data_IF_311347189771
#
_entry.id   IF_311347189771
#
_cell.length_a   1.000
_cell.length_b   1.000
_cell.length_c   1.000
_cell.angle_alpha   90.00
_cell.angle_beta   90.00
_cell.angle_gamma   90.00
#
_symmetry.space_group_name_H-M   'P 1'
#
loop_
_entity.id
_entity.type
_entity.pdbx_description
1 polymer ?
#
# COMPACT_ATOMS: atom_id res chain seq x y z
N UNK A 1 10.59 -8.58 10.83
CA UNK A 1 10.62 -7.77 9.95
C UNK A 1 9.48 -8.32 8.33
N UNK A 2 9.57 -9.58 8.66
CA UNK A 2 8.82 -10.27 7.18
C UNK A 2 7.46 -10.28 7.38
N UNK A 3 6.83 -10.65 9.05
CA UNK A 3 6.24 -11.02 9.73
C UNK A 3 5.01 -9.19 9.82
N UNK A 4 5.65 -8.26 9.98
CA UNK A 4 5.47 -6.99 10.23
C UNK A 4 4.84 -6.74 8.56
N UNK A 5 5.79 -7.18 7.72
CA UNK A 5 5.21 -6.53 6.67
C UNK A 5 4.02 -7.49 5.69
N UNK A 6 3.84 -8.39 6.33
CA UNK A 6 2.90 -8.99 5.79
C UNK A 6 1.16 -8.81 6.90
N UNK A 7 2.11 -8.51 7.70
CA UNK A 7 0.51 -8.09 8.60
C UNK A 7 -0.31 -6.97 8.10
N UNK A 8 1.16 -5.89 7.41
CA UNK A 8 1.07 -4.38 7.53
C UNK A 8 0.14 -4.53 5.86
N UNK A 9 0.68 -5.40 5.02
CA UNK A 9 0.26 -6.12 3.44
C UNK A 9 -1.13 -5.83 3.63
N UNK A 10 -1.44 -7.48 4.87
CA UNK A 10 -2.74 -7.94 4.56
C UNK A 10 -4.01 -6.87 5.11
N UNK A 11 -3.54 -6.57 6.22
CA UNK A 11 -4.29 -4.96 6.73
C UNK A 11 -4.63 -4.18 5.94
N UNK A 12 -3.94 -3.75 5.10
CA UNK A 12 -4.13 -2.51 4.29
C UNK A 12 -4.50 -3.25 2.75
N UNK A 13 -4.63 -4.33 2.03
CA UNK A 13 -5.42 -5.00 1.42
C UNK A 13 -6.64 -5.09 1.60
N UNK A 14 -6.75 -5.39 3.25
CA UNK A 14 -8.26 -5.68 3.34
C UNK A 14 -8.94 -4.34 3.54
N UNK A 15 -8.53 -3.16 3.68
CA UNK A 15 -8.90 -2.06 3.63
C UNK A 15 -9.32 -1.29 2.32
N UNK A 16 -8.20 -1.90 1.61
CA UNK A 16 -8.63 -1.28 0.31
C UNK A 16 -9.91 -2.48 -0.41
N UNK A 17 -9.91 -3.69 -0.17
CA UNK A 17 -11.32 -4.69 -0.39
C UNK A 17 -12.64 -3.62 0.06
N UNK A 18 -12.65 -3.46 1.37
CA UNK A 18 -13.58 -2.76 2.01
C UNK A 18 -14.09 -1.09 2.03
N UNK A 19 -13.21 -0.47 1.13
CA UNK A 19 -13.21 0.98 0.56
C UNK A 19 -13.91 0.18 -0.63
N UNK A 20 -13.54 -0.47 -1.61
CA UNK A 20 -14.02 -0.34 -2.83
C UNK A 20 -15.59 -0.90 -3.08
N UNK A 21 -15.71 -2.35 -1.82
CA UNK A 21 -17.25 -2.60 -1.38
C UNK A 21 -18.14 -1.39 -1.17
N UNK A 22 -17.64 -0.57 -0.40
CA UNK A 22 -18.14 0.52 -0.17
C UNK A 22 -18.75 1.44 -0.92
N UNK A 23 -17.88 1.48 -2.10
CA UNK A 23 -18.04 2.44 -3.33
C UNK A 23 -19.15 2.14 -4.12
N UNK A 24 -19.25 0.71 -4.26
CA UNK A 24 -20.61 0.28 -4.54
C UNK A 24 -21.85 0.21 -4.41
N UNK A 25 -21.58 0.20 -2.66
CA UNK A 25 -23.22 -0.08 -1.48
C UNK A 25 -23.41 1.60 -2.10
N UNK A 26 -22.38 2.95 -1.63
CA UNK A 26 -22.97 3.96 -2.39
C UNK A 26 -23.17 4.42 -3.45
N UNK A 27 -23.33 3.76 -5.17
CA UNK A 27 -23.84 3.66 -6.18
C UNK A 27 -25.17 2.98 -6.12
N UNK A 28 -24.94 2.16 -5.05
CA UNK A 28 -26.59 1.45 -4.65
C UNK A 28 -27.70 2.08 -4.04
N UNK A 29 -27.08 3.66 -3.13
CA UNK A 29 -27.85 4.33 -2.64
C UNK A 29 -28.26 5.21 -3.40
N UNK A 30 -27.41 5.89 -4.37
CA UNK A 30 -27.73 6.92 -4.96
C UNK A 30 -29.17 6.74 -5.58
N UNK A 31 -29.97 8.07 -5.64
CA UNK A 31 -31.54 8.21 -6.10
C UNK A 31 -31.84 8.14 -7.49
N UNK A 32 -31.50 6.82 -7.89
CA UNK A 32 -31.02 6.55 -9.40
C UNK A 32 -32.54 6.52 -10.32
N UNK A 33 -33.57 6.25 -9.25
CA UNK A 33 -35.20 6.33 -9.43
C UNK A 33 -35.84 8.15 -10.59
N UNK A 34 -34.69 9.18 -10.22
CA UNK A 34 -34.83 10.54 -10.29
C UNK A 34 -34.03 10.42 -11.17
N UNK A 35 -33.28 9.56 -11.91
CA UNK A 35 -33.13 9.79 -13.23
C UNK A 35 -33.46 9.38 -14.26
N UNK A 36 -32.87 10.26 -15.75
CA UNK A 36 -33.15 9.35 -17.18
C UNK A 36 -32.82 8.45 -17.18
N UNK A 37 -32.80 7.47 -18.42
CA UNK A 37 -32.71 6.36 -19.05
C UNK A 37 -31.07 6.80 -19.42
N UNK A 38 -30.17 7.41 -19.55
CA UNK A 38 -29.20 7.98 -20.56
C UNK A 38 -28.33 7.58 -19.05
N UNK A 39 -28.70 8.54 -17.90
CA UNK A 39 -27.70 8.31 -16.46
C UNK A 39 -27.78 7.41 -16.19
N UNK A 40 -29.30 6.89 -15.73
CA UNK A 40 -28.82 5.09 -15.89
C UNK A 40 -28.15 4.17 -16.33
N UNK A 41 -28.24 4.29 -17.82
CA UNK A 41 -27.11 3.51 -18.74
C UNK A 41 -25.46 3.40 -18.12
N UNK A 42 -25.25 5.33 -17.61
CA UNK A 42 -23.99 4.90 -17.53
C UNK A 42 -23.38 4.45 -15.61
N UNK A 43 -24.45 4.87 -15.09
CA UNK A 43 -24.73 4.16 -13.77
C UNK A 43 -24.73 2.49 -13.76
N UNK A 44 -25.23 1.79 -14.49
CA UNK A 44 -25.13 0.49 -14.90
C UNK A 44 -23.73 -0.10 -15.55
N UNK A 45 -23.04 0.73 -16.40
CA UNK A 45 -21.81 0.34 -16.61
C UNK A 45 -20.78 0.94 -15.48
N UNK A 46 -20.84 1.48 -15.19
CA UNK A 46 -20.39 1.71 -13.22
C UNK A 46 -20.34 0.79 -12.21
N UNK A 47 -21.69 0.51 -11.73
CA UNK A 47 -21.53 -0.76 -11.41
C UNK A 47 -21.30 -1.93 -12.03
N UNK A 48 -21.47 -2.20 -12.69
CA UNK A 48 -20.48 -3.85 -13.48
C UNK A 48 -19.44 -3.59 -13.16
N UNK A 49 -18.44 -2.13 -13.90
CA UNK A 49 -17.03 -2.49 -13.58
C UNK A 49 -16.59 -2.25 -11.84
N UNK A 50 -17.34 -2.08 -10.95
CA UNK A 50 -17.11 -2.47 -9.62
C UNK A 50 -17.80 -3.68 -8.74
N UNK A 51 -18.24 -4.74 -10.03
CA UNK A 51 -18.71 -5.83 -9.54
C UNK A 51 -17.86 -7.08 -9.48
N UNK A 52 -15.89 -6.56 -10.01
CA UNK A 52 -15.18 -7.26 -9.80
C UNK A 52 -13.93 -7.15 -8.84
N UNK A 53 -14.20 -7.48 -7.68
CA UNK A 53 -13.64 -6.97 -6.52
C UNK A 53 -11.89 -7.07 -6.89
N UNK A 54 -11.04 -6.28 -6.61
CA UNK A 54 -9.75 -6.50 -6.95
C UNK A 54 -9.14 -7.04 -5.75
N UNK A 55 -9.33 -8.46 -5.91
CA UNK A 55 -8.38 -9.07 -4.74
C UNK A 55 -7.00 -9.46 -5.03
N UNK A 56 -6.01 -8.48 -4.24
CA UNK A 56 -4.84 -8.93 -4.03
C UNK A 56 -4.27 -10.64 -3.24
N UNK A 57 -4.21 -11.47 -4.47
CA UNK A 57 -3.75 -12.35 -3.82
C UNK A 57 -2.44 -13.13 -3.67
N UNK A 58 -1.98 -13.11 -2.09
CA UNK A 58 -0.41 -13.44 -2.06
C UNK A 58 -0.64 -14.71 -1.64
N UNK A 59 0.40 -15.86 -2.46
CA UNK A 59 0.57 -17.53 -2.12
C UNK A 59 1.46 -17.61 -2.33
N UNK A 60 2.68 -18.19 -1.98
CA UNK A 60 3.90 -19.07 -1.75
C UNK A 60 5.05 -18.99 -1.54
N UNK A 61 5.08 -18.59 0.22
CA UNK A 61 6.03 -18.57 0.75
C UNK A 61 6.33 -20.04 1.88
N UNK A 62 6.90 -20.52 1.43
CA UNK A 62 8.10 -21.72 2.32
C UNK A 62 9.28 -21.51 2.70
N UNK A 63 9.37 -21.45 4.02
CA UNK A 63 10.42 -21.09 5.37
C UNK A 63 11.76 -22.36 5.15
N UNK A 64 12.77 -21.83 4.70
CA UNK A 64 14.09 -22.84 4.77
C UNK A 64 15.16 -22.25 5.32
N UNK A 65 16.66 -23.04 5.51
CA UNK A 65 17.56 -22.60 6.04
C UNK A 65 18.67 -22.10 4.84
N UNK A 66 18.29 -22.01 3.45
CA UNK A 66 18.29 -21.15 2.23
C UNK A 66 18.38 -19.16 2.39
N UNK A 67 17.14 -19.17 3.40
CA UNK A 67 16.58 -18.09 3.66
C UNK A 67 17.96 -17.06 4.39
N UNK A 68 19.01 -17.59 5.03
CA UNK A 68 20.06 -16.40 6.16
C UNK A 68 21.25 -16.24 4.62
N UNK A 69 21.50 -17.24 3.87
CA UNK A 69 22.48 -16.40 2.94
C UNK A 69 21.89 -15.51 1.82
N UNK A 70 20.72 -15.75 1.19
CA UNK A 70 19.99 -15.02 0.45
C UNK A 70 19.59 -13.56 1.21
N UNK A 71 19.53 -13.76 2.39
CA UNK A 71 19.11 -12.16 3.19
C UNK A 71 20.57 -10.98 2.88
N UNK A 72 21.66 -11.59 2.42
CA UNK A 72 22.44 -11.00 2.15
C UNK A 72 22.73 -10.69 0.73
N UNK A 73 21.98 -11.34 -0.41
CA UNK A 73 21.97 -11.06 -2.05
C UNK A 73 20.67 -10.00 -2.07
N UNK A 74 19.72 -10.53 -0.88
CA UNK A 74 18.65 -9.36 -0.83
C UNK A 74 18.84 -8.24 -0.81
N UNK A 75 20.12 -7.62 -0.05
CA UNK A 75 20.52 -6.51 0.11
C UNK A 75 21.13 -5.80 -1.07
N UNK A 76 21.70 -6.43 -1.79
CA UNK A 76 22.49 -5.89 -3.16
C UNK A 76 21.29 -5.78 -4.32
N UNK A 77 20.32 -6.90 -4.27
CA UNK A 77 19.27 -6.87 -5.00
C UNK A 77 18.38 -5.59 -5.02
N UNK A 78 18.01 -5.97 -3.42
CA UNK A 78 17.51 -4.43 -2.93
C UNK A 78 17.54 -2.96 -3.11
N UNK A 79 19.13 -2.37 -2.72
CA UNK A 79 19.66 -1.77 -3.30
C UNK A 79 19.58 -1.53 -5.23
N UNK A 80 19.81 -2.32 -5.52
CA UNK A 80 19.71 -2.33 -7.36
C UNK A 80 18.07 -1.85 -7.63
N UNK A 81 17.48 -2.20 -6.81
CA UNK A 81 15.32 -2.03 -6.98
C UNK A 81 15.20 -0.86 -6.30
N UNK A 82 15.83 0.04 -5.88
CA UNK A 82 15.96 1.08 -5.05
C UNK A 82 14.94 2.43 -5.96
N UNK A 83 16.28 2.10 -7.12
CA UNK A 83 15.78 3.46 -8.22
C UNK A 83 14.77 2.72 -8.98
N UNK A 84 14.30 1.65 -8.98
CA UNK A 84 13.20 0.98 -9.65
C UNK A 84 11.74 1.42 -9.02
N UNK A 85 11.95 1.47 -7.87
CA UNK A 85 10.89 1.60 -6.37
C UNK A 85 10.16 3.00 -6.55
N UNK A 86 11.61 3.44 -6.58
CA UNK A 86 11.39 5.10 -6.50
C UNK A 86 10.82 6.32 -7.81
N UNK A 87 11.06 5.25 -8.92
CA UNK A 87 10.61 5.19 -10.06
C UNK A 87 9.13 5.40 -10.20
N UNK A 88 8.64 3.78 -9.79
CA UNK A 88 7.51 3.66 -9.61
C UNK A 88 7.04 4.41 -8.91
N UNK A 89 6.96 4.20 -7.97
CA UNK A 89 6.59 5.55 -7.46
C UNK A 89 6.28 6.85 -7.56
N UNK A 90 7.14 7.59 -8.22
CA UNK A 90 7.04 8.56 -8.96
C UNK A 90 6.12 8.91 -10.12
N UNK A 91 6.14 7.61 -10.48
CA UNK A 91 5.01 7.47 -11.64
C UNK A 91 3.30 7.37 -11.02
N UNK A 92 3.49 6.73 -9.59
CA UNK A 92 2.21 6.25 -8.92
C UNK A 92 1.53 7.87 -8.50
N UNK A 93 2.93 8.55 -7.73
CA UNK A 93 2.56 9.63 -7.46
C UNK A 93 2.02 10.84 -8.35
N UNK A 94 2.40 10.74 -9.57
CA UNK A 94 1.84 11.75 -10.94
C UNK A 94 0.75 11.07 -11.07
N UNK A 95 0.12 9.84 -11.50
CA UNK A 95 -0.72 9.81 -11.85
C UNK A 95 -1.84 10.14 -11.09
N UNK A 96 -1.56 9.86 -9.86
CA UNK A 96 -2.54 10.23 -8.45
C UNK A 96 -2.98 11.66 -8.69
N UNK A 97 -4.48 11.59 -8.59
CA UNK A 97 -5.12 13.10 -8.77
C UNK A 97 -4.28 14.03 -7.26
N UNK A 98 -3.79 15.16 -7.67
CA UNK A 98 -3.12 16.16 -6.66
C UNK A 98 -3.86 16.10 -5.90
N UNK A 99 -2.88 16.15 -4.42
CA UNK A 99 -3.47 15.98 -3.06
C UNK A 99 -3.96 17.43 -3.06
N UNK A 100 -4.12 18.74 -3.48
CA UNK A 100 -4.61 20.00 -3.68
C UNK A 100 -6.29 19.61 -4.13
N UNK A 101 -6.66 18.95 -5.12
CA UNK A 101 -7.78 18.84 -5.26
C UNK A 101 -8.80 18.10 -4.29
N UNK A 102 -8.18 17.50 -2.99
CA UNK A 102 -9.13 16.92 -1.96
C UNK A 102 -9.59 18.07 -0.96
N UNK A 103 -10.89 17.48 -0.27
CA UNK A 103 -11.41 18.44 0.59
C UNK A 103 -10.70 18.35 1.50
N UNK A 104 -10.49 19.19 2.53
CA UNK A 104 -9.28 19.93 3.03
C UNK A 104 -9.53 19.06 4.88
N UNK A 105 -10.60 18.64 4.80
CA UNK A 105 -11.07 17.48 5.92
C UNK A 105 -9.92 16.22 5.63
N UNK A 106 -10.12 15.85 4.41
CA UNK A 106 -9.51 14.86 3.98
C UNK A 106 -8.01 14.92 3.94
N UNK A 107 -7.98 16.00 3.31
CA UNK A 107 -6.45 16.63 3.44
C UNK A 107 -5.58 16.47 4.82
N UNK A 108 -6.35 17.40 6.08
CA UNK A 108 -5.71 17.15 7.20
C UNK A 108 -5.35 15.88 7.90
N UNK A 109 -6.90 14.74 7.90
CA UNK A 109 -6.70 13.73 7.91
C UNK A 109 -5.25 12.70 7.46
N UNK A 110 -4.90 13.03 5.91
CA UNK A 110 -4.15 12.16 5.60
C UNK A 110 -2.65 12.86 6.01
N UNK A 111 -2.57 13.96 5.72
CA UNK A 111 -1.53 14.76 6.73
C UNK A 111 -0.92 14.36 7.95
N UNK A 112 -2.45 14.06 9.39
CA UNK A 112 -2.00 13.29 10.24
C UNK A 112 -1.23 12.05 10.71
N UNK A 113 -2.40 10.97 9.38
CA UNK A 113 -1.76 9.75 9.29
C UNK A 113 -0.57 9.37 8.56
N UNK A 114 -0.01 9.89 7.69
CA UNK A 114 1.28 10.39 6.75
C UNK A 114 2.05 10.50 8.24
N UNK A 115 2.21 11.55 8.77
CA UNK A 115 3.04 12.02 10.05
C UNK A 115 3.10 11.00 11.19
N UNK A 116 1.69 10.26 11.21
CA UNK A 116 1.97 9.38 12.42
C UNK A 116 2.67 8.64 12.27
N UNK A 117 2.65 7.88 10.60
CA UNK A 117 3.43 6.60 10.22
C UNK A 117 4.17 6.90 10.23
N UNK A 118 4.73 8.00 9.85
CA UNK A 118 6.58 8.23 9.61
C UNK A 118 7.23 8.58 11.14
N UNK A 119 6.36 8.78 12.65
CA UNK A 119 6.78 8.82 13.65
C UNK A 119 6.97 7.26 14.25
N UNK A 120 5.95 6.75 14.03
CA UNK A 120 6.03 5.45 14.58
C UNK A 120 7.01 4.07 13.66
N UNK A 121 7.21 4.95 12.51
CA UNK A 121 8.16 4.06 11.65
C UNK A 121 9.63 4.18 12.26
N UNK A 122 10.04 5.96 12.54
CA UNK A 122 11.24 5.71 13.18
C UNK A 122 11.68 5.80 14.51
N UNK A 123 10.25 5.39 15.17
CA UNK A 123 10.47 4.99 16.35
C UNK A 123 10.50 3.24 16.14
N UNK A 124 10.12 2.28 15.55
CA UNK A 124 10.03 0.98 15.63
C UNK A 124 11.68 0.74 14.94
N UNK A 125 12.41 1.54 14.04
CA UNK A 125 13.39 1.82 13.36
C UNK A 125 14.38 1.62 14.77
N UNK A 126 14.27 2.53 15.93
CA UNK A 126 15.12 3.09 16.72
C UNK A 126 15.03 1.43 17.64
N UNK A 127 14.01 1.46 18.14
CA UNK A 127 13.81 0.44 19.23
C UNK A 127 14.36 -0.83 18.81
N UNK A 128 14.82 -0.89 17.35
CA UNK A 128 14.72 -2.17 16.74
C UNK A 128 16.47 -2.53 16.92
N UNK A 129 16.73 -1.53 16.79
CA UNK A 129 18.47 -1.11 16.84
C UNK A 129 18.77 -1.14 18.28
N UNK A 130 18.00 -0.26 19.09
CA UNK A 130 18.35 -0.99 20.40
C UNK A 130 18.34 -2.26 21.01
N UNK A 131 17.18 -2.95 20.76
CA UNK A 131 16.94 -4.39 21.05
C UNK A 131 17.86 -5.05 20.49
N UNK A 132 18.80 -4.47 19.30
CA UNK A 132 19.19 -5.73 18.77
C UNK A 132 20.55 -4.83 19.12
N UNK A 133 20.78 -4.03 19.78
CA UNK A 133 22.62 -3.94 20.30
C UNK A 133 22.68 -4.16 21.98
N UNK A 134 21.39 -4.26 23.25
CA UNK A 134 21.29 -4.60 23.78
C UNK A 134 21.06 -6.36 23.68
N UNK A 135 20.79 -7.03 23.11
CA UNK A 135 20.80 -8.32 22.86
C UNK A 135 21.89 -9.04 21.34
N UNK A 136 23.05 -8.11 21.29
CA UNK A 136 23.89 -8.35 20.90
C UNK A 136 24.62 -9.53 21.55
N UNK A 137 25.20 -10.77 21.31
CA UNK A 137 25.54 -11.85 21.73
C UNK A 137 26.81 -11.70 22.47
N UNK A 138 26.05 -11.37 23.68
CA UNK A 138 27.63 -11.01 24.73
C UNK A 138 26.78 -12.30 25.76
N UNK A 139 26.24 -13.42 26.12
CA UNK A 139 25.92 -14.72 26.35
C UNK A 139 26.10 -15.62 25.67
N UNK A 140 26.91 -16.79 25.90
CA UNK A 140 27.74 -17.70 25.37
C UNK A 140 26.84 -18.78 25.01
N UNK A 141 25.58 -18.87 25.09
CA UNK A 141 24.37 -19.78 24.47
C UNK A 141 23.89 -19.32 23.14
N UNK A 142 24.66 -18.28 22.58
CA UNK A 142 24.28 -17.64 21.34
C UNK A 142 24.61 -18.60 20.16
N UNK A 143 25.88 -19.35 20.26
CA UNK A 143 26.27 -20.33 19.24
C UNK A 143 25.56 -21.07 18.95
N UNK A 144 24.09 -21.42 19.46
CA UNK A 144 22.86 -22.50 19.29
C UNK A 144 22.15 -21.79 18.39
N UNK A 145 21.97 -20.15 18.10
CA UNK A 145 21.12 -19.77 17.35
C UNK A 145 21.83 -19.15 16.12
N UNK A 146 22.25 -18.70 16.37
CA UNK A 146 23.45 -17.83 14.86
C UNK A 146 24.33 -18.81 14.36
N UNK A 147 23.80 -19.60 13.04
CA UNK A 147 24.91 -20.39 12.44
C UNK A 147 25.87 -19.18 11.78
N UNK A 148 25.58 -18.28 11.36
CA UNK A 148 26.92 -17.12 10.54
C UNK A 148 27.55 -17.11 11.91
N UNK A 149 27.61 -17.21 12.95
CA UNK A 149 28.37 -16.65 13.71
C UNK A 149 29.12 -17.85 14.59
N UNK A 150 28.80 -18.96 14.38
CA UNK A 150 29.36 -20.52 14.59
C UNK A 150 30.37 -20.56 13.62
N UNK A 151 29.53 -20.18 12.63
CA UNK A 151 30.47 -20.93 11.51
C UNK A 151 32.02 -19.91 11.25
N UNK A 152 32.03 -18.61 11.45
CA UNK A 152 33.32 -17.74 11.70
C UNK A 152 34.06 -17.89 13.08
N UNK A 153 33.58 -18.39 14.04
CA UNK A 153 34.06 -18.89 15.32
C UNK A 153 34.58 -20.32 14.95
N UNK A 154 34.45 -20.84 14.52
CA UNK A 154 35.18 -22.25 14.34
C UNK A 154 36.24 -22.42 13.14
N UNK A 155 35.67 -21.88 12.32
CA UNK A 155 36.46 -21.77 10.57
C UNK A 155 37.25 -20.93 10.46
N UNK A 156 37.04 -19.48 11.06
CA UNK A 156 37.57 -18.55 10.35
C UNK A 156 39.06 -17.66 11.56
N UNK A 157 39.84 -18.52 11.77
CA UNK A 157 41.08 -18.11 12.43
C UNK A 157 41.97 -17.78 11.89
N UNK A 158 42.68 -16.64 12.35
CA UNK A 158 42.62 -15.98 13.58
C UNK A 158 41.77 -14.64 13.21
N UNK A 159 41.03 -14.27 11.77
CA UNK A 159 40.74 -12.88 11.85
C UNK A 159 39.05 -13.21 12.63
N UNK A 160 38.48 -13.97 12.64
CA UNK A 160 37.01 -14.30 13.45
C UNK A 160 36.44 -12.61 14.27
N UNK A 161 37.89 -12.19 14.99
CA UNK A 161 37.04 -11.20 15.78
C UNK A 161 36.58 -9.83 14.81
N UNK A 162 37.72 -9.82 13.41
CA UNK A 162 37.12 -8.50 12.12
C UNK A 162 36.00 -9.34 11.59
N UNK A 163 35.85 -10.23 11.21
CA UNK A 163 34.57 -11.12 10.69
C UNK A 163 33.40 -10.56 11.39
N UNK A 164 33.06 -10.94 12.79
CA UNK A 164 32.01 -11.04 13.53
C UNK A 164 31.72 -9.48 13.90
N UNK A 165 32.64 -8.76 13.55
CA UNK A 165 32.31 -7.33 13.83
C UNK A 165 31.92 -6.57 12.85
N UNK A 166 32.51 -6.89 11.42
CA UNK A 166 31.71 -6.72 9.99
C UNK A 166 30.20 -7.21 9.90
N UNK A 167 30.10 -8.64 10.30
CA UNK A 167 28.93 -8.97 10.30
C UNK A 167 27.99 -8.10 10.92
N UNK A 168 27.94 -7.75 12.35
CA UNK A 168 27.16 -7.50 13.56
C UNK A 168 27.13 -5.93 12.54
N UNK A 169 28.25 -5.28 12.46
CA UNK A 169 27.68 -3.99 11.75
C UNK A 169 27.32 -3.74 10.45
N UNK A 170 27.31 -4.39 9.85
CA UNK A 170 26.33 -5.14 8.66
C UNK A 170 24.87 -5.42 8.60
N UNK A 171 24.44 -5.94 10.02
CA UNK A 171 22.83 -5.66 10.36
C UNK A 171 21.81 -4.93 10.26
N UNK A 172 22.74 -3.63 10.85
CA UNK A 172 22.06 -2.55 10.94
C UNK A 172 21.52 -1.68 9.58
N UNK A 173 22.78 -1.32 8.95
CA UNK A 173 21.93 -0.92 7.51
C UNK A 173 21.17 -1.97 6.82
N UNK A 174 21.15 -3.22 6.92
CA UNK A 174 20.05 -4.01 5.96
C UNK A 174 18.87 -3.90 6.80
N UNK A 175 18.61 -3.77 8.00
CA UNK A 175 17.42 -4.05 8.61
C UNK A 175 17.04 -2.65 8.50
N UNK A 176 18.02 -1.28 8.17
CA UNK A 176 17.31 -0.13 7.47
C UNK A 176 16.52 0.18 5.90
N UNK A 177 17.55 -0.58 5.36
CA UNK A 177 17.30 -0.47 3.69
C UNK A 177 15.81 -1.27 3.50
N UNK A 178 15.93 -2.51 4.47
CA UNK A 178 14.22 -3.29 4.22
C UNK A 178 13.09 -3.01 4.57
N UNK A 179 13.60 -1.98 5.41
CA UNK A 179 12.58 -0.97 6.31
C UNK A 179 12.35 -0.03 5.28
N UNK A 180 13.27 0.69 4.75
CA UNK A 180 12.99 1.48 3.76
C UNK A 180 12.06 1.41 2.36
N UNK A 181 12.48 0.16 2.18
CA UNK A 181 11.68 -0.92 0.54
C UNK A 181 10.43 -0.75 1.18
N UNK A 182 10.10 -0.91 2.48
CA UNK A 182 8.60 -1.26 2.64
C UNK A 182 7.02 0.15 2.66
N UNK A 183 8.23 0.97 2.82
CA UNK A 183 7.57 2.54 3.34
C UNK A 183 7.20 3.03 2.01
N UNK A 184 7.42 2.97 0.71
CA UNK A 184 6.93 3.40 -0.60
C UNK A 184 5.59 2.86 -0.81
N UNK A 185 5.46 1.28 -0.66
CA UNK A 185 4.63 0.24 -0.62
C UNK A 185 3.34 0.74 0.28
N UNK A 186 3.40 1.34 1.36
CA UNK A 186 2.63 1.34 2.58
C UNK A 186 2.38 2.75 1.67
N UNK A 187 2.76 3.86 1.40
CA UNK A 187 2.70 5.31 1.06
C UNK A 187 1.66 4.44 0.21
N UNK A 188 2.18 4.31 -1.03
CA UNK A 188 1.30 4.14 -2.42
C UNK A 188 -0.38 3.22 -2.18
N UNK A 189 -0.02 2.17 -0.92
CA UNK A 189 -1.34 1.83 -0.77
C UNK A 189 -2.38 2.67 -0.05
N UNK A 190 -1.55 3.71 0.40
CA UNK A 190 -2.67 4.37 1.67
C UNK A 190 -3.38 5.16 0.46
N UNK A 191 -2.62 5.87 -0.41
CA UNK A 191 -2.57 6.75 -1.53
C UNK A 191 -3.95 6.22 -2.07
N UNK A 192 -4.04 4.47 -2.70
CA UNK A 192 -5.26 3.95 -3.02
C UNK A 192 -6.29 4.15 -2.67
N UNK A 193 -6.32 3.84 -1.00
CA UNK A 193 -6.95 3.90 -0.06
C UNK A 193 -7.73 5.31 -0.03
N UNK A 194 -6.75 6.03 0.12
CA UNK A 194 -7.66 7.88 0.34
C UNK A 194 -8.40 8.17 -1.38
N UNK A 195 -7.89 7.77 -2.80
CA UNK A 195 -8.23 8.30 -3.49
C UNK A 195 -9.92 7.70 -3.96
N UNK A 196 -9.85 6.22 -3.46
CA UNK A 196 -10.97 5.54 -3.62
C UNK A 196 -12.30 6.01 -2.50
N UNK A 197 -11.32 6.53 -1.30
CA UNK A 197 -12.72 7.23 -0.29
C UNK A 197 -13.23 9.18 -0.79
N UNK A 198 -12.12 9.45 -1.39
CA UNK A 198 -12.62 10.28 -1.86
C UNK A 198 -13.83 9.84 -3.08
N UNK A 199 -13.48 9.42 -3.94
CA UNK A 199 -14.46 8.76 -4.82
C UNK A 199 -15.73 8.23 -4.65
N UNK A 200 -15.84 7.66 -2.86
CA UNK A 200 -16.99 7.30 -2.65
C UNK A 200 -17.63 9.17 -1.96
N UNK A 201 -16.85 9.74 -1.41
CA UNK A 201 -17.69 10.77 -1.14
C UNK A 201 -18.02 11.87 -1.93
N UNK A 202 -17.36 11.29 -3.87
CA UNK A 202 -17.84 12.29 -4.43
C UNK A 202 -19.40 11.48 -4.93
N UNK A 203 -19.57 10.39 -4.89
CA UNK A 203 -20.72 9.71 -4.96
C UNK A 203 -21.62 9.95 -4.53
N UNK A 204 -21.85 9.55 -3.07
CA UNK A 204 -22.49 9.77 -1.74
C UNK A 204 -23.10 11.85 -2.58
N UNK A 205 -22.50 12.76 -2.42
CA UNK A 205 -22.27 13.82 -2.83
C UNK A 205 -23.00 14.29 -4.14
N UNK A 206 -23.30 13.21 -4.86
CA UNK A 206 -23.93 13.20 -6.14
C UNK A 206 -24.89 14.07 -6.53
N UNK A 207 -26.36 14.01 -6.05
CA UNK A 207 -26.92 14.85 -5.85
C UNK A 207 -27.61 16.13 -4.97
N UNK A 208 -26.38 16.02 -3.89
CA UNK A 208 -26.41 17.12 -2.94
C UNK A 208 -27.29 18.40 -3.07
N UNK A 209 -26.80 19.13 -4.11
CA UNK A 209 -27.18 20.08 -4.59
C UNK A 209 -28.65 20.61 -4.81
N UNK A 210 -29.41 19.03 -5.21
CA UNK A 210 -30.98 19.00 -5.49
C UNK A 210 -32.05 18.30 -4.14
N UNK A 211 -32.89 18.87 -4.11
CA UNK A 211 -33.78 18.42 -3.40
C UNK A 211 -34.44 16.69 -3.99
N UNK A 212 -33.93 15.99 -3.67
CA UNK A 212 -34.40 14.12 -4.06
C UNK A 212 -35.96 13.97 -3.97
N UNK A 213 -36.62 14.88 -2.88
CA UNK A 213 -37.88 14.78 -3.03
C UNK A 213 -38.57 15.25 -4.35
N UNK A 214 -38.09 16.40 -4.43
CA UNK A 214 -38.52 16.68 -5.83
C UNK A 214 -38.69 15.92 -7.17
N UNK A 215 -39.93 15.58 -7.33
CA UNK A 215 -40.12 14.42 -8.78
C UNK A 215 -39.99 15.07 -10.16
N UNK A 216 -40.43 15.95 -10.09
CA UNK A 216 -40.12 17.29 -11.13
C UNK A 216 -38.31 17.11 -11.79
N UNK A 217 -37.56 16.59 -10.53
CA UNK A 217 -35.95 16.95 -11.86
C UNK A 217 -35.69 15.56 -12.25
N UNK A 218 -36.72 14.62 -12.19
CA UNK A 218 -36.76 13.41 -13.69
C UNK A 218 -37.00 14.13 -14.71
N UNK A 219 -37.54 15.72 -15.29
CA UNK A 219 -37.84 15.98 -16.47
C UNK A 219 -37.05 17.88 -16.52
N UNK A 220 -36.35 18.04 -15.59
CA UNK A 220 -34.99 18.92 -15.17
C UNK A 220 -33.95 18.41 -16.75
N UNK A 221 -34.23 19.35 -17.54
CA UNK A 221 -32.67 19.09 -18.11
C UNK A 221 -31.41 19.95 -17.24
N UNK A 222 -31.46 20.44 -16.80
CA UNK A 222 -30.20 21.25 -16.28
C UNK A 222 -29.79 20.31 -15.05
N UNK A 223 -30.29 19.69 -14.46
CA UNK A 223 -30.37 18.29 -13.49
C UNK A 223 -29.96 17.18 -13.88
N UNK A 224 -30.71 16.76 -14.80
CA UNK A 224 -30.37 15.39 -15.97
C UNK A 224 -28.56 15.93 -16.70
N UNK A 225 -28.61 16.76 -16.97
CA UNK A 225 -27.07 17.20 -17.48
C UNK A 225 -26.08 17.26 -16.70
N UNK A 226 -26.41 17.86 -15.14
CA UNK A 226 -25.22 17.93 -14.07
C UNK A 226 -25.09 16.46 -13.73
N UNK A 227 -25.72 15.74 -13.45
CA UNK A 227 -25.52 14.40 -12.96
C UNK A 227 -24.73 13.42 -13.51
N UNK A 228 -25.34 13.46 -15.26
CA UNK A 228 -24.52 13.03 -16.36
C UNK A 228 -22.95 13.13 -16.35
N UNK A 229 -22.31 14.46 -16.19
CA UNK A 229 -21.51 15.15 -15.92
C UNK A 229 -20.83 14.48 -14.51
N UNK A 230 -21.29 14.31 -13.47
CA UNK A 230 -20.42 13.51 -12.35
C UNK A 230 -20.53 12.74 -12.15
N UNK A 231 -21.35 11.67 -12.67
CA UNK A 231 -21.14 9.93 -13.29
C UNK A 231 -20.41 10.27 -13.91
N UNK A 232 -20.00 10.70 -15.08
CA UNK A 232 -19.03 10.83 -16.20
C UNK A 232 -17.23 10.79 -15.47
N UNK A 233 -17.73 11.69 -14.57
CA UNK A 233 -16.27 12.35 -13.63
C UNK A 233 -16.11 11.03 -12.53
N UNK A 234 -17.32 10.58 -12.02
CA UNK A 234 -16.80 9.63 -11.13
C UNK A 234 -16.26 8.28 -12.17
N UNK A 235 -16.97 7.63 -13.08
CA UNK A 235 -16.37 6.51 -13.85
C UNK A 235 -15.04 6.49 -14.26
N UNK A 236 -14.70 8.06 -14.71
CA UNK A 236 -13.38 8.23 -15.32
C UNK A 236 -12.36 7.92 -14.17
N UNK A 237 -12.40 8.50 -13.08
CA UNK A 237 -11.99 8.58 -11.54
C UNK A 237 -11.49 6.98 -11.23
N UNK A 238 -12.49 6.10 -10.99
CA UNK A 238 -12.45 4.82 -11.11
C UNK A 238 -12.12 4.27 -11.86
N UNK A 239 -11.75 4.52 -12.80
CA UNK A 239 -10.67 3.68 -13.90
C UNK A 239 -9.41 4.19 -14.19
N UNK A 240 -9.25 5.30 -13.16
CA UNK A 240 -7.82 5.82 -12.59
C UNK A 240 -7.31 5.29 -11.59
N UNK A 241 -8.06 4.94 -10.63
CA UNK A 241 -7.98 4.43 -9.53
C UNK A 241 -7.63 2.81 -9.91
N UNK A 242 -8.44 2.06 -10.80
CA UNK A 242 -8.05 0.66 -11.44
C UNK A 242 -6.55 0.73 -11.79
N UNK A 243 -6.26 1.61 -13.18
CA UNK A 243 -5.05 1.69 -13.39
C UNK A 243 -3.60 1.84 -11.81
N UNK A 244 -3.75 2.60 -11.21
CA UNK A 244 -2.99 2.38 -10.25
C UNK A 244 -3.21 1.08 -8.89
N UNK A 245 -4.34 0.38 -8.93
CA UNK A 245 -4.24 -0.81 -8.61
C UNK A 245 -3.15 -2.01 -9.50
N UNK A 246 -3.40 -1.40 -10.64
CA UNK A 246 -2.28 -2.65 -11.86
C UNK A 246 -0.90 -2.28 -11.24
N UNK A 247 -0.22 -1.01 -11.04
CA UNK A 247 0.87 -0.63 -10.90
C UNK A 247 1.10 -0.86 -9.74
N UNK A 248 0.43 -0.84 -8.70
CA UNK A 248 0.56 -1.39 -6.97
C UNK A 248 0.83 -3.27 -7.18
N UNK A 249 0.13 -4.18 -8.22
CA UNK A 249 -0.07 -5.40 -7.97
C UNK A 249 1.61 -5.41 -8.93
N UNK A 250 2.28 -4.82 -9.57
CA UNK A 250 3.84 -5.09 -10.19
C UNK A 250 4.74 -4.51 -9.02
N UNK A 251 4.40 -3.70 -8.08
CA UNK A 251 4.99 -3.44 -6.82
C UNK A 251 4.88 -4.58 -6.21
N UNK A 252 3.68 -4.90 -5.80
CA UNK A 252 3.60 -6.24 -4.77
C UNK A 252 4.21 -7.65 -5.35
N UNK A 253 4.18 -7.77 -6.80
CA UNK A 253 4.82 -8.48 -7.29
C UNK A 253 6.81 -8.70 -7.37
N UNK A 254 6.76 -7.74 -7.83
CA UNK A 254 8.72 -7.37 -7.57
C UNK A 254 8.81 -7.54 -6.10
N UNK A 255 8.20 -7.31 -5.24
CA UNK A 255 8.56 -7.51 -3.63
C UNK A 255 8.47 -8.76 -3.58
N UNK A 256 6.99 -9.81 -3.87
CA UNK A 256 6.85 -11.04 -3.48
C UNK A 256 8.22 -11.68 -4.69
N UNK A 257 8.76 -11.34 -5.65
CA UNK A 257 9.52 -12.03 -6.31
C UNK A 257 10.83 -11.94 -5.46
N UNK A 258 11.43 -11.21 -4.68
CA UNK A 258 11.91 -11.05 -3.97
C UNK A 258 12.12 -12.17 -2.25
N UNK A 259 10.74 -11.76 -1.88
CA UNK A 259 10.32 -12.74 -0.87
C UNK A 259 10.45 -14.38 -1.31
N UNK A 260 9.85 -14.32 -2.50
CA UNK A 260 9.55 -16.00 -3.23
C UNK A 260 10.79 -16.28 -3.81
N UNK A 261 12.13 -16.06 -4.15
CA UNK A 261 13.21 -16.50 -4.44
C UNK A 261 13.66 -16.75 -3.12
N UNK A 262 13.65 -16.90 -2.19
CA UNK A 262 13.77 -16.86 -0.81
C UNK A 262 12.77 -17.82 -0.10
#
# INVERSE_FOLDING_TARGET
>A
MVLIAITSLSIVGQKIKEATESVFDSLLTCPWYLWNTGNKQILNIFLSNCVEPSTLSMSHIVLDYSFTVTCNICIITGLLQVDKMSKLCDETLKACRSFEEMDEKSQKHIKFVGNLTSILFVGVAILTQIHYYLFLPMHEDTKKIYFAYWFVEEYLWPFKRIFLFLYFLSISPTFYAGLAELLPVIYVVMQCYFQTRNLQNFIENISRDFDCNDLQLYDDKNYQKEIKKRLIFCVKYHQDIKKYGEVLKKVVKIQNFIILEF
#
